data_IF_842176696508
#
_entry.id   IF_842176696508
#
_cell.length_a   1.000
_cell.length_b   1.000
_cell.length_c   1.000
_cell.angle_alpha   90.00
_cell.angle_beta   90.00
_cell.angle_gamma   90.00
#
_symmetry.space_group_name_H-M   'P 1'
#
loop_
_entity.id
_entity.type
_entity.pdbx_description
1 polymer ?
#
# COMPACT_ATOMS: atom_id res chain seq x y z
N UNK A 1 -42.85 45.54 60.37
CA UNK A 1 -41.87 44.47 60.09
C UNK A 1 -41.46 44.41 59.62
N UNK A 2 -39.78 44.72 59.01
CA UNK A 2 -39.40 44.45 57.54
C UNK A 2 -39.22 42.96 57.37
N UNK A 3 -39.85 42.66 56.53
CA UNK A 3 -39.00 41.19 55.91
C UNK A 3 -37.70 41.19 56.23
N UNK A 4 -37.16 40.07 56.37
CA UNK A 4 -35.66 39.28 56.49
C UNK A 4 -35.71 38.89 55.40
N UNK A 5 -34.87 39.33 54.06
CA UNK A 5 -34.49 39.05 53.07
C UNK A 5 -33.21 37.87 53.26
N UNK A 6 -33.26 36.96 53.03
CA UNK A 6 -32.62 36.12 52.68
C UNK A 6 -32.18 35.65 51.34
N UNK A 7 -30.96 36.07 51.08
CA UNK A 7 -30.76 36.03 49.32
C UNK A 7 -29.72 34.56 49.52
N UNK A 8 -29.98 33.88 48.31
CA UNK A 8 -29.66 32.58 47.57
C UNK A 8 -29.06 32.88 46.49
N UNK A 9 -27.55 32.75 46.89
CA UNK A 9 -26.40 32.88 45.73
C UNK A 9 -26.56 31.31 45.22
N UNK A 10 -26.70 31.39 43.03
CA UNK A 10 -26.57 30.27 42.73
C UNK A 10 -24.70 30.26 42.39
N UNK A 11 -25.09 28.91 41.98
CA UNK A 11 -23.56 28.67 41.78
C UNK A 11 -23.49 27.69 40.34
N UNK A 12 -24.06 27.70 39.25
CA UNK A 12 -24.07 26.90 38.55
C UNK A 12 -22.62 26.43 37.87
N UNK A 13 -22.08 25.14 37.86
CA UNK A 13 -21.04 24.46 37.26
C UNK A 13 -21.24 23.43 36.54
N UNK A 14 -20.22 23.06 35.79
CA UNK A 14 -20.90 21.66 34.76
C UNK A 14 -19.13 20.95 34.77
N UNK A 15 -19.28 19.88 34.72
CA UNK A 15 -17.70 19.14 34.20
C UNK A 15 -18.32 17.97 33.25
N UNK A 16 -17.19 17.79 31.88
CA UNK A 16 -17.42 16.79 31.66
C UNK A 16 -16.13 16.21 31.16
N UNK A 17 -16.36 14.79 31.26
CA UNK A 17 -15.16 13.77 31.14
C UNK A 17 -16.04 13.24 29.85
N UNK A 18 -14.56 12.78 28.78
CA UNK A 18 -14.39 11.75 27.60
C UNK A 18 -13.73 10.67 27.56
N UNK A 19 -13.97 9.47 27.64
CA UNK A 19 -13.29 8.31 27.57
C UNK A 19 -13.53 7.44 25.70
N UNK A 20 -12.55 6.75 25.30
CA UNK A 20 -12.46 5.98 24.43
C UNK A 20 -12.47 3.98 24.88
N UNK A 21 -13.12 3.24 23.79
CA UNK A 21 -13.02 2.15 23.87
C UNK A 21 -12.95 1.73 22.43
N UNK A 22 -11.88 1.09 22.57
CA UNK A 22 -11.62 0.41 20.97
C UNK A 22 -12.25 -1.24 20.93
N UNK A 23 -13.09 -1.52 19.94
CA UNK A 23 -13.68 -2.77 19.58
C UNK A 23 -12.49 -2.84 17.99
N UNK A 24 -11.70 -3.53 18.49
CA UNK A 24 -11.14 -4.80 17.30
C UNK A 24 -11.81 -5.15 16.50
N UNK A 25 -11.68 -4.95 15.33
CA UNK A 25 -12.48 -5.84 13.93
C UNK A 25 -11.62 -7.51 14.05
N UNK A 26 -10.77 -8.28 15.02
CA UNK A 26 -10.77 -9.06 14.26
C UNK A 26 -9.40 -9.68 14.05
N UNK A 27 -8.46 -8.27 13.47
CA UNK A 27 -7.12 -8.77 13.35
C UNK A 27 -5.87 -8.65 14.29
N UNK A 28 -6.44 -8.58 15.49
CA UNK A 28 -5.37 -8.10 16.56
C UNK A 28 -4.40 -6.61 16.91
N UNK A 29 -4.60 -5.69 16.07
CA UNK A 29 -4.10 -4.54 16.33
C UNK A 29 -5.27 -3.41 16.04
N UNK A 30 -4.62 -2.46 16.98
CA UNK A 30 -5.28 -1.01 15.96
C UNK A 30 -5.55 0.03 15.42
N UNK A 31 -6.44 -0.30 14.11
CA UNK A 31 -6.46 0.37 12.97
C UNK A 31 -7.45 0.28 11.88
N UNK A 32 -7.46 0.25 10.81
CA UNK A 32 -8.40 0.39 9.55
C UNK A 32 -9.59 -0.46 9.77
N UNK A 33 -10.65 0.45 10.62
CA UNK A 33 -12.13 -0.39 10.67
C UNK A 33 -12.78 -0.70 11.67
N UNK A 34 -11.71 -0.97 12.92
CA UNK A 34 -11.94 -0.46 14.34
C UNK A 34 -12.93 0.15 14.46
N UNK A 35 -13.76 0.23 15.58
CA UNK A 35 -14.15 0.90 16.15
C UNK A 35 -14.29 1.81 17.65
N UNK A 36 -14.23 3.10 17.60
CA UNK A 36 -13.40 3.93 18.90
C UNK A 36 -15.17 3.98 19.08
N UNK A 37 -15.46 3.84 20.39
CA UNK A 37 -16.48 4.05 21.07
C UNK A 37 -16.18 5.03 22.45
N UNK A 38 -16.77 6.50 21.71
CA UNK A 38 -16.42 7.11 23.18
C UNK A 38 -17.57 7.19 23.83
N UNK A 39 -17.52 7.69 25.36
CA UNK A 39 -18.29 7.92 25.80
C UNK A 39 -17.88 8.89 26.67
N UNK A 40 -19.10 10.69 26.99
CA UNK A 40 -18.72 12.04 27.29
C UNK A 40 -20.47 11.68 28.70
N UNK A 41 -19.61 11.91 29.61
CA UNK A 41 -20.30 12.40 30.58
C UNK A 41 -20.42 13.45 31.22
N UNK A 42 -21.33 14.42 31.25
CA UNK A 42 -21.93 15.56 31.24
C UNK A 42 -22.44 15.66 33.01
N UNK A 43 -21.58 16.15 33.97
CA UNK A 43 -21.93 16.32 35.41
C UNK A 43 -22.41 17.65 35.79
N UNK A 44 -23.75 18.05 36.93
CA UNK A 44 -23.62 19.06 37.10
C UNK A 44 -23.04 19.21 38.35
N UNK A 45 -21.71 19.84 38.42
CA UNK A 45 -21.10 20.01 39.89
C UNK A 45 -21.90 21.47 40.75
N UNK A 46 -22.61 21.88 40.18
CA UNK A 46 -23.92 23.57 40.97
C UNK A 46 -24.30 22.96 41.94
N UNK A 47 -24.87 24.28 42.27
CA UNK A 47 -26.12 23.96 43.01
C UNK A 47 -27.42 24.34 42.60
N UNK A 48 -28.04 25.00 41.54
CA UNK A 48 -29.15 24.25 40.61
C UNK A 48 -29.11 23.71 39.68
N UNK A 49 -30.61 23.75 39.07
CA UNK A 49 -30.78 22.64 38.18
C UNK A 49 -30.67 23.31 36.55
N UNK A 50 -29.55 22.86 35.37
CA UNK A 50 -28.94 23.37 34.18
C UNK A 50 -30.22 22.62 33.36
N UNK A 51 -30.33 23.33 32.31
CA UNK A 51 -31.49 23.84 31.66
C UNK A 51 -30.55 23.65 29.96
N UNK A 52 -31.22 22.91 29.38
CA UNK A 52 -30.62 23.61 27.37
C UNK A 52 -29.15 23.27 27.60
N UNK A 53 -28.26 22.07 27.76
CA UNK A 53 -27.26 22.06 27.91
C UNK A 53 -27.46 21.26 26.53
N UNK A 54 -26.44 21.73 25.16
CA UNK A 54 -25.69 21.28 24.28
C UNK A 54 -24.52 20.69 24.17
N UNK A 55 -24.22 19.33 23.76
CA UNK A 55 -23.43 18.60 23.58
C UNK A 55 -22.46 18.69 21.97
N UNK A 56 -21.11 18.98 22.15
CA UNK A 56 -21.06 19.38 20.90
C UNK A 56 -19.31 18.39 20.47
N UNK A 57 -19.11 18.04 19.77
CA UNK A 57 -17.87 16.75 19.79
C UNK A 57 -17.02 17.33 17.80
N UNK A 58 -15.53 17.47 18.70
CA UNK A 58 -14.61 17.64 17.13
C UNK A 58 -13.85 16.35 17.25
N UNK A 59 -13.70 15.92 16.19
CA UNK A 59 -12.92 14.31 15.91
C UNK A 59 -11.87 15.32 14.93
N UNK A 60 -10.34 14.64 14.85
CA UNK A 60 -9.44 14.93 14.30
C UNK A 60 -8.68 13.71 13.91
N UNK A 61 -7.89 13.92 12.80
CA UNK A 61 -6.54 13.11 13.04
C UNK A 61 -5.32 13.42 14.06
N UNK A 62 -4.32 12.69 13.93
CA UNK A 62 -3.20 13.39 14.71
C UNK A 62 -2.56 14.64 13.69
N UNK A 63 -2.50 14.79 12.60
CA UNK A 63 -1.88 15.80 12.07
C UNK A 63 -3.35 17.32 12.10
N UNK A 64 -4.65 16.86 12.76
CA UNK A 64 -5.40 18.28 13.05
C UNK A 64 -6.58 18.15 11.81
N UNK A 65 -5.83 17.76 10.82
CA UNK A 65 -7.21 17.09 10.10
C UNK A 65 -8.95 16.24 10.38
N UNK A 66 -9.67 17.33 10.27
CA UNK A 66 -11.44 17.34 11.03
C UNK A 66 -11.49 15.70 10.15
N UNK A 67 -12.09 15.19 11.05
CA UNK A 67 -13.17 13.77 11.12
C UNK A 67 -14.74 14.12 11.40
N UNK A 68 -15.23 12.98 11.09
CA UNK A 68 -16.80 13.13 11.37
C UNK A 68 -17.04 11.54 12.13
N UNK A 69 -17.64 11.69 13.55
CA UNK A 69 -18.04 10.54 13.89
C UNK A 69 -19.25 9.78 12.53
N UNK A 70 -19.42 8.80 12.80
CA UNK A 70 -20.17 7.71 11.99
C UNK A 70 -21.40 7.93 12.72
N UNK A 71 -21.79 7.96 14.01
CA UNK A 71 -22.69 8.26 14.62
C UNK A 71 -22.64 9.00 15.99
N UNK A 72 -23.56 10.00 16.68
CA UNK A 72 -23.21 10.87 17.70
C UNK A 72 -22.58 11.95 17.66
N UNK A 73 -22.36 12.63 18.91
CA UNK A 73 -22.79 12.12 20.13
C UNK A 73 -24.15 11.84 20.72
N UNK A 74 -24.73 10.86 21.16
CA UNK A 74 -26.48 10.62 21.43
C UNK A 74 -26.37 10.97 22.78
N UNK A 75 -27.54 11.23 23.41
CA UNK A 75 -28.13 11.05 24.73
C UNK A 75 -28.07 9.65 25.07
N UNK A 76 -27.44 8.88 26.15
CA UNK A 76 -27.87 7.69 26.28
C UNK A 76 -29.02 7.66 27.81
N UNK A 77 -29.04 8.76 28.43
CA UNK A 77 -29.49 9.05 29.59
C UNK A 77 -28.95 9.76 30.93
N UNK A 78 -29.59 9.59 31.95
CA UNK A 78 -28.80 10.16 33.21
C UNK A 78 -29.10 9.52 34.39
N UNK A 79 -28.36 9.80 35.80
CA UNK A 79 -28.17 8.76 36.59
C UNK A 79 -29.36 9.28 37.42
N UNK A 80 -29.88 10.03 37.25
CA UNK A 80 -31.48 10.27 37.70
C UNK A 80 -32.58 10.82 37.16
N UNK A 81 -32.22 10.26 35.77
CA UNK A 81 -33.54 10.41 35.15
C UNK A 81 -34.37 11.47 34.12
N UNK A 82 -33.27 12.15 34.54
CA UNK A 82 -33.78 13.84 33.95
C UNK A 82 -33.74 13.36 32.16
N UNK A 83 -34.40 14.43 31.57
CA UNK A 83 -34.38 14.12 30.12
C UNK A 83 -33.38 15.12 29.69
N UNK A 84 -32.43 14.84 28.03
CA UNK A 84 -31.85 15.20 27.31
C UNK A 84 -31.70 16.51 27.61
N UNK A 85 -30.71 17.40 28.18
CA UNK A 85 -30.50 18.95 27.95
C UNK A 85 -31.11 19.78 29.34
N UNK A 86 -31.17 18.43 30.15
CA UNK A 86 -31.17 18.93 31.49
C UNK A 86 -30.66 18.17 32.52
N UNK A 87 -30.28 18.51 33.24
CA UNK A 87 -29.21 17.97 34.98
C UNK A 87 -30.07 18.87 35.91
N UNK A 88 -30.19 17.83 36.78
CA UNK A 88 -30.43 18.14 38.78
C UNK A 88 -28.89 18.87 39.40
N UNK A 89 -28.80 19.25 40.34
CA UNK A 89 -27.22 19.46 41.00
C UNK A 89 -26.37 17.92 41.28
N UNK A 90 -25.50 17.16 40.86
CA UNK A 90 -25.11 16.14 41.09
C UNK A 90 -25.44 15.34 39.97
N UNK A 91 -26.16 15.21 38.88
CA UNK A 91 -26.86 14.45 38.10
C UNK A 91 -25.84 14.51 36.96
N UNK A 92 -25.37 13.29 36.67
CA UNK A 92 -24.94 13.17 35.53
C UNK A 92 -25.47 12.53 34.41
N UNK A 93 -25.16 13.27 32.84
CA UNK A 93 -25.89 12.59 31.91
C UNK A 93 -24.27 11.57 30.95
N UNK A 94 -24.82 11.07 30.28
CA UNK A 94 -24.06 9.73 29.36
C UNK A 94 -24.62 10.31 27.78
N UNK A 95 -23.65 10.47 27.19
CA UNK A 95 -23.61 10.39 25.64
C UNK A 95 -22.24 9.61 25.08
N UNK A 96 -22.90 8.96 23.73
CA UNK A 96 -21.97 7.84 22.84
C UNK A 96 -21.82 8.73 21.91
N UNK A 97 -20.63 8.30 20.99
CA UNK A 97 -20.57 8.53 19.70
C UNK A 97 -19.72 7.55 19.42
N UNK A 98 -19.88 7.06 17.78
CA UNK A 98 -18.91 6.04 17.44
C UNK A 98 -18.11 6.54 15.95
N UNK A 99 -16.74 6.29 16.26
CA UNK A 99 -16.24 6.49 14.56
C UNK A 99 -15.56 5.01 14.22
N UNK A 100 -15.64 4.67 13.08
CA UNK A 100 -14.82 3.38 12.46
C UNK A 100 -13.79 4.38 11.88
N UNK A 101 -12.89 3.81 12.56
CA UNK A 101 -11.14 4.13 12.07
C UNK A 101 -10.95 3.90 10.70
N UNK A 102 -10.63 4.88 9.88
CA UNK A 102 -10.59 5.37 8.41
C UNK A 102 -8.98 4.52 8.16
N UNK A 103 -8.78 4.77 6.95
CA UNK A 103 -7.16 5.26 6.22
C UNK A 103 -6.16 6.40 6.93
N UNK A 104 -7.20 6.91 6.48
CA UNK A 104 -6.42 8.63 6.92
C UNK A 104 -6.40 8.60 8.06
N UNK A 105 -6.87 8.23 9.11
CA UNK A 105 -6.38 8.31 10.85
C UNK A 105 -5.11 7.70 10.79
N UNK A 106 -5.35 6.18 10.08
CA UNK A 106 -4.32 5.07 10.07
C UNK A 106 -2.88 5.91 10.01
N UNK A 107 -2.95 6.86 8.57
CA UNK A 107 -1.69 7.16 7.78
C UNK A 107 -1.41 8.68 8.70
N UNK A 108 -2.23 8.77 9.16
CA UNK A 108 -1.55 10.05 10.23
C UNK A 108 -1.68 10.43 11.94
N UNK A 109 -1.37 8.48 12.08
CA UNK A 109 -0.96 7.91 13.38
C UNK A 109 -1.98 8.33 14.70
N UNK A 110 -2.99 8.13 14.09
CA UNK A 110 -4.05 8.24 14.80
C UNK A 110 -5.03 9.25 15.37
N UNK A 111 -5.78 9.63 16.20
CA UNK A 111 -7.27 10.49 16.14
C UNK A 111 -7.22 10.83 17.54
N UNK A 112 -7.88 12.15 17.88
CA UNK A 112 -7.54 12.95 18.86
C UNK A 112 -9.35 13.36 19.03
N UNK A 113 -9.88 13.43 19.85
CA UNK A 113 -11.36 13.70 20.35
C UNK A 113 -11.63 14.65 21.51
N UNK A 114 -12.39 15.65 21.09
CA UNK A 114 -12.88 16.68 22.46
C UNK A 114 -14.27 16.60 22.20
N UNK A 115 -14.95 16.75 23.60
CA UNK A 115 -16.12 17.20 23.48
C UNK A 115 -16.64 18.83 24.17
N UNK A 116 -17.20 19.17 24.13
CA UNK A 116 -17.49 20.09 24.79
C UNK A 116 -19.52 20.24 25.21
N UNK A 117 -19.57 20.82 26.73
CA UNK A 117 -21.03 20.81 27.15
C UNK A 117 -20.70 22.39 27.48
N UNK A 118 -22.37 23.02 26.84
CA UNK A 118 -22.24 25.15 27.42
C UNK A 118 -23.94 24.18 27.62
N UNK A 119 -24.22 25.46 28.56
CA UNK A 119 -25.75 25.63 29.19
C UNK A 119 -25.28 27.55 29.37
N UNK A 120 -26.38 28.37 29.04
CA UNK A 120 -26.34 29.71 29.46
C UNK A 120 -24.85 30.28 29.14
N UNK A 121 -24.21 30.33 30.53
CA UNK A 121 -23.16 30.96 30.80
C UNK A 121 -21.97 30.48 31.15
N UNK A 122 -22.28 29.04 31.75
CA UNK A 122 -21.39 27.98 31.68
C UNK A 122 -21.45 26.76 31.25
N UNK A 123 -19.60 26.61 30.59
CA UNK A 123 -19.14 25.98 29.31
C UNK A 123 -17.96 24.91 30.06
N UNK A 124 -17.89 23.55 29.45
CA UNK A 124 -16.40 23.11 29.85
C UNK A 124 -15.91 21.95 29.04
N UNK A 125 -15.10 21.97 28.66
CA UNK A 125 -14.55 21.05 27.30
C UNK A 125 -14.24 19.80 28.17
N UNK A 126 -14.45 18.58 27.31
CA UNK A 126 -14.02 17.08 28.16
C UNK A 126 -12.60 17.21 28.41
N UNK A 127 -12.43 16.24 29.63
CA UNK A 127 -10.73 15.99 30.31
C UNK A 127 -11.38 14.19 30.14
N UNK A 128 -9.69 13.59 29.52
CA UNK A 128 -9.42 12.39 29.50
C UNK A 128 -9.10 12.14 30.55
N UNK A 129 -10.32 11.09 31.86
CA UNK A 129 -9.68 10.56 32.95
C UNK A 129 -8.73 10.02 32.90
N UNK A 130 -7.61 9.40 31.65
CA UNK A 130 -6.51 8.94 32.52
C UNK A 130 -5.59 9.68 32.08
N UNK A 131 -5.05 11.02 32.09
CA UNK A 131 -4.16 12.15 32.00
C UNK A 131 -4.42 12.50 33.45
N UNK A 132 -3.35 13.45 33.76
CA UNK A 132 -3.88 14.81 34.64
C UNK A 132 -3.78 15.83 34.60
N UNK A 133 -3.70 16.01 33.25
CA UNK A 133 -3.71 17.53 32.35
C UNK A 133 -5.86 17.71 32.17
N UNK A 134 -5.92 18.91 32.60
CA UNK A 134 -7.31 19.28 32.47
C UNK A 134 -7.42 19.81 30.90
N UNK A 135 -8.94 19.76 30.61
CA UNK A 135 -9.49 20.11 29.57
C UNK A 135 -8.50 19.33 27.83
N UNK A 136 -8.39 18.24 28.22
CA UNK A 136 -7.31 17.61 27.25
C UNK A 136 -8.41 16.88 26.47
N UNK A 137 -7.46 16.35 25.39
CA UNK A 137 -8.11 15.87 23.98
C UNK A 137 -8.35 14.09 24.68
N UNK A 138 -9.15 12.90 24.30
CA UNK A 138 -9.00 11.72 24.65
C UNK A 138 -8.31 11.40 23.10
N UNK A 139 -6.74 10.99 22.84
CA UNK A 139 -6.21 10.53 22.00
C UNK A 139 -6.27 9.09 22.16
N UNK A 140 -6.26 8.57 20.64
CA UNK A 140 -5.82 7.31 20.43
C UNK A 140 -4.55 6.99 19.63
N UNK A 141 -3.55 6.46 19.70
CA UNK A 141 -2.59 6.20 18.72
C UNK A 141 -2.11 5.34 18.26
N UNK A 142 -2.23 4.95 16.62
CA UNK A 142 -1.97 4.11 15.81
C UNK A 142 -0.50 3.50 15.58
N UNK A 143 0.01 2.34 15.94
CA UNK A 143 1.21 2.38 15.66
C UNK A 143 1.48 2.51 13.87
N UNK A 144 2.02 2.76 12.84
CA UNK A 144 2.60 2.44 11.70
C UNK A 144 3.52 0.99 11.79
N UNK A 145 3.27 0.20 10.27
CA UNK A 145 3.53 -0.76 10.49
C UNK A 145 4.28 -0.74 8.74
N UNK A 146 4.97 -0.06 7.83
CA UNK A 146 5.22 -0.21 6.57
C UNK A 146 5.51 -1.11 6.42
N UNK A 147 5.32 -2.00 5.36
CA UNK A 147 5.56 -3.19 4.64
C UNK A 147 5.07 -3.56 3.18
N UNK A 148 6.21 -3.93 2.39
CA UNK A 148 5.42 -4.15 1.27
C UNK A 148 6.09 -5.64 0.75
N UNK A 149 5.43 -6.54 -0.53
CA UNK A 149 6.19 -7.88 -0.88
C UNK A 149 6.28 -7.71 -2.23
N UNK A 150 7.11 -8.27 -2.96
CA UNK A 150 7.47 -7.73 -4.51
C UNK A 150 7.27 -9.02 -5.39
N UNK A 151 6.92 -9.78 -5.84
CA UNK A 151 7.03 -10.81 -6.72
C UNK A 151 7.31 -11.01 -8.51
N UNK A 152 7.90 -11.44 -8.85
CA UNK A 152 8.91 -11.26 -10.14
C UNK A 152 8.54 -12.54 -11.00
N UNK A 153 7.76 -12.75 -12.19
CA UNK A 153 7.85 -13.63 -13.31
C UNK A 153 8.16 -13.59 -14.28
N UNK A 154 8.05 -14.67 -15.16
CA UNK A 154 8.34 -14.31 -16.60
C UNK A 154 8.35 -15.26 -17.49
N UNK A 155 7.65 -15.19 -18.71
CA UNK A 155 7.12 -15.87 -19.58
C UNK A 155 7.90 -16.24 -21.12
N UNK A 156 8.49 -17.39 -21.61
CA UNK A 156 8.90 -16.88 -22.98
C UNK A 156 7.70 -16.83 -23.86
N UNK A 157 7.64 -15.92 -25.07
CA UNK A 157 7.36 -16.17 -26.03
C UNK A 157 8.20 -16.69 -27.40
N UNK A 158 7.79 -17.70 -27.76
CA UNK A 158 8.82 -18.08 -28.96
C UNK A 158 8.58 -17.50 -30.41
N UNK A 159 9.12 -16.86 -30.61
CA UNK A 159 8.85 -15.67 -31.78
C UNK A 159 9.11 -16.15 -33.11
N UNK A 160 10.23 -17.11 -33.10
CA UNK A 160 10.75 -17.83 -34.28
C UNK A 160 10.16 -19.30 -34.66
N UNK A 161 9.10 -19.59 -33.64
CA UNK A 161 8.65 -20.75 -33.37
C UNK A 161 9.45 -21.92 -33.84
N UNK A 162 10.64 -21.86 -33.45
CA UNK A 162 11.93 -23.04 -33.92
C UNK A 162 11.28 -24.33 -32.59
N UNK A 163 10.72 -23.76 -31.24
CA UNK A 163 10.30 -24.77 -30.71
C UNK A 163 11.41 -25.27 -29.21
N UNK A 164 12.32 -24.21 -29.59
CA UNK A 164 13.66 -23.43 -28.25
C UNK A 164 13.19 -22.15 -28.11
N UNK A 165 13.91 -21.93 -26.30
CA UNK A 165 14.32 -20.66 -26.16
C UNK A 165 15.67 -19.90 -26.60
N UNK A 166 15.35 -19.26 -27.24
CA UNK A 166 16.81 -19.23 -27.96
C UNK A 166 16.82 -17.35 -28.71
N UNK A 167 17.55 -16.99 -29.24
CA UNK A 167 17.62 -15.77 -29.80
C UNK A 167 16.29 -15.20 -30.79
N UNK A 168 16.00 -14.05 -30.77
CA UNK A 168 14.57 -13.63 -31.06
C UNK A 168 13.55 -13.47 -30.46
N UNK A 169 13.68 -14.55 -29.76
CA UNK A 169 12.44 -15.17 -28.88
C UNK A 169 12.11 -13.46 -27.63
N UNK A 170 10.82 -13.19 -27.14
CA UNK A 170 10.82 -12.48 -26.48
C UNK A 170 10.50 -13.14 -24.93
N UNK A 171 11.21 -12.32 -23.62
CA UNK A 171 10.96 -12.92 -22.35
C UNK A 171 9.97 -11.70 -21.89
N UNK A 172 9.06 -11.83 -21.57
CA UNK A 172 7.45 -10.81 -20.97
C UNK A 172 8.01 -11.10 -19.40
N UNK A 173 8.35 -10.12 -18.71
CA UNK A 173 8.19 -10.06 -16.86
C UNK A 173 6.82 -9.43 -16.83
N UNK A 174 6.69 -9.82 -15.47
CA UNK A 174 5.43 -9.37 -14.30
C UNK A 174 5.86 -9.39 -13.53
N UNK A 175 6.25 -7.92 -12.60
CA UNK A 175 6.23 -7.31 -11.24
C UNK A 175 5.47 -6.64 -10.82
N UNK A 176 4.80 -8.02 -9.70
CA UNK A 176 3.70 -7.46 -8.65
C UNK A 176 4.02 -6.36 -7.38
N UNK A 177 3.95 -5.56 -7.01
CA UNK A 177 4.00 -5.05 -5.60
C UNK A 177 2.95 -4.93 -4.94
N UNK A 178 2.91 -5.31 -4.03
CA UNK A 178 1.70 -5.74 -2.57
C UNK A 178 1.97 -4.85 -1.38
N UNK A 179 1.29 -3.85 -0.84
CA UNK A 179 1.47 -3.33 0.17
C UNK A 179 0.74 -4.27 1.19
N UNK A 180 1.95 -4.41 2.07
CA UNK A 180 1.34 -6.29 3.30
C UNK A 180 1.53 -5.16 4.49
N UNK A 181 1.80 -3.83 4.39
CA UNK A 181 1.42 -3.25 5.68
C UNK A 181 0.26 -2.47 5.86
N UNK A 182 -0.02 -1.68 7.15
CA UNK A 182 -0.99 -0.78 8.15
C UNK A 182 -1.27 0.35 7.07
N UNK A 183 -0.43 0.75 6.86
CA UNK A 183 -0.29 2.36 6.15
C UNK A 183 -0.09 2.23 4.28
N UNK A 184 -0.63 3.67 3.98
CA UNK A 184 -0.49 3.70 2.20
C UNK A 184 1.19 4.13 2.02
N UNK A 185 1.26 3.37 0.92
CA UNK A 185 2.77 3.81 0.63
C UNK A 185 2.71 4.25 -0.94
N UNK A 186 3.74 5.06 -0.71
CA UNK A 186 3.91 6.39 -1.70
C UNK A 186 5.11 6.12 -2.77
N UNK A 187 5.89 6.67 -3.83
CA UNK A 187 6.77 7.35 -4.37
C UNK A 187 7.49 5.80 -4.40
N UNK A 188 6.72 4.94 -4.97
CA UNK A 188 7.13 3.66 -5.88
C UNK A 188 8.16 3.91 -6.46
N UNK A 189 9.49 3.49 -6.59
CA UNK A 189 10.68 3.57 -7.87
C UNK A 189 10.67 1.84 -7.69
N UNK A 190 10.99 1.38 -9.34
CA UNK A 190 12.04 0.10 -9.13
C UNK A 190 12.99 -0.03 -10.29
N UNK A 191 13.94 -0.23 -9.23
CA UNK A 191 15.42 -0.44 -9.94
C UNK A 191 15.73 -2.31 -10.76
N UNK A 192 15.72 -2.32 -11.74
CA UNK A 192 15.64 -3.63 -12.43
C UNK A 192 17.09 -3.73 -13.25
N UNK A 193 17.32 -5.18 -12.90
CA UNK A 193 18.96 -5.78 -13.05
C UNK A 193 18.64 -6.76 -13.93
N UNK A 194 19.34 -6.72 -15.20
CA UNK A 194 18.78 -8.07 -16.17
C UNK A 194 20.33 -8.43 -16.43
N UNK A 195 20.85 -9.25 -16.54
CA UNK A 195 21.70 -10.36 -17.06
C UNK A 195 21.70 -11.40 -17.62
N UNK A 196 22.65 -11.71 -17.97
CA UNK A 196 22.86 -13.55 -19.27
C UNK A 196 23.52 -14.03 -18.11
N UNK A 197 23.75 -15.29 -18.28
CA UNK A 197 23.94 -16.25 -17.50
C UNK A 197 25.54 -15.99 -17.45
N UNK A 198 26.68 -15.37 -18.15
CA UNK A 198 27.76 -14.86 -17.33
C UNK A 198 27.58 -13.68 -16.69
N UNK A 199 26.80 -12.98 -16.13
CA UNK A 199 26.53 -12.13 -15.61
C UNK A 199 26.89 -10.60 -16.23
N UNK A 200 27.13 -10.36 -17.48
CA UNK A 200 26.73 -9.41 -18.11
C UNK A 200 25.45 -8.28 -18.49
N UNK A 201 25.71 -7.35 -18.06
CA UNK A 201 24.50 -6.47 -17.70
C UNK A 201 23.63 -6.19 -19.35
N UNK A 202 22.18 -6.47 -19.45
CA UNK A 202 21.18 -6.56 -20.28
C UNK A 202 20.64 -5.34 -20.11
N UNK A 203 19.82 -5.11 -20.92
CA UNK A 203 18.71 -3.94 -20.68
C UNK A 203 17.37 -4.23 -21.41
N UNK A 204 15.99 -3.81 -20.70
CA UNK A 204 15.09 -4.27 -21.24
C UNK A 204 14.20 -3.77 -22.56
N UNK A 205 13.72 -3.78 -23.03
CA UNK A 205 13.06 -3.29 -24.17
C UNK A 205 11.80 -1.97 -24.14
N UNK A 206 11.31 -1.81 -22.89
CA UNK A 206 10.70 -0.85 -22.40
C UNK A 206 11.37 0.45 -22.48
N UNK A 207 10.43 1.27 -23.25
CA UNK A 207 10.91 2.77 -22.95
C UNK A 207 11.73 3.06 -21.47
N UNK A 208 13.01 3.48 -22.05
CA UNK A 208 14.37 3.98 -21.46
C UNK A 208 14.65 2.72 -20.38
N UNK A 209 14.54 1.73 -21.16
CA UNK A 209 14.89 0.58 -20.46
C UNK A 209 14.17 0.03 -18.83
N UNK A 210 13.04 0.69 -18.63
CA UNK A 210 12.28 0.33 -16.84
C UNK A 210 11.27 -0.34 -16.88
N UNK A 211 10.90 -1.21 -15.87
CA UNK A 211 9.26 -1.73 -16.52
C UNK A 211 8.32 -0.36 -16.03
N UNK A 212 7.06 -0.73 -16.92
CA UNK A 212 6.13 0.10 -17.08
C UNK A 212 4.78 -0.36 -15.95
N UNK A 213 4.33 0.66 -15.61
CA UNK A 213 3.19 0.25 -14.65
C UNK A 213 1.67 -0.36 -15.83
N UNK A 214 1.13 -0.89 -15.76
CA UNK A 214 0.09 -1.63 -15.98
C UNK A 214 -1.32 -1.81 -15.24
N UNK A 215 -1.67 -2.13 -14.28
CA UNK A 215 -2.60 -2.16 -13.18
C UNK A 215 -2.86 -1.97 -12.03
N UNK A 216 -3.03 -1.96 -11.03
CA UNK A 216 -3.61 -1.72 -9.45
C UNK A 216 -4.84 -2.49 -9.25
N UNK A 217 -4.97 -3.03 -8.12
CA UNK A 217 -6.43 -4.06 -7.77
C UNK A 217 -7.22 -3.48 -7.28
N UNK A 218 -7.04 -1.99 -6.65
CA UNK A 218 -7.75 -0.96 -5.88
C UNK A 218 -7.90 0.16 -6.71
N UNK A 219 -7.56 0.78 -7.72
CA UNK A 219 -7.66 1.96 -8.47
C UNK A 219 -7.18 2.98 -7.80
N UNK A 220 -6.03 2.69 -6.95
CA UNK A 220 -4.95 3.96 -6.27
C UNK A 220 -4.44 4.58 -7.53
N UNK A 221 -4.26 5.76 -7.43
CA UNK A 221 -2.98 6.73 -8.39
C UNK A 221 -1.50 5.06 -8.88
N UNK A 222 -0.83 5.50 -9.86
CA UNK A 222 0.53 5.23 -10.42
C UNK A 222 1.48 5.41 -9.19
N UNK A 223 2.08 4.76 -8.54
CA UNK A 223 3.21 4.61 -7.57
C UNK A 223 2.27 5.01 -5.82
N UNK A 224 1.29 4.92 -5.68
CA UNK A 224 0.80 4.71 -4.15
C UNK A 224 -0.62 3.73 -4.53
N UNK A 225 0.24 2.99 -3.41
CA UNK A 225 -0.65 1.41 -2.48
C UNK A 225 -0.99 1.39 -1.35
N UNK A 226 -2.15 1.27 -1.42
CA UNK A 226 -2.77 1.04 -0.27
C UNK A 226 -2.39 0.06 0.51
N UNK A 227 -2.74 -0.34 1.98
CA UNK A 227 -2.76 -1.92 2.53
C UNK A 227 -3.75 -2.66 1.71
N UNK A 228 -3.08 -4.29 1.56
CA UNK A 228 -3.86 -4.90 0.72
C UNK A 228 -3.60 -4.68 -0.80
N UNK A 229 -3.56 -3.62 -1.27
CA UNK A 229 -3.31 -3.35 -2.53
C UNK A 229 -2.42 -3.99 -3.40
N UNK A 230 -2.32 -4.55 -4.41
CA UNK A 230 -1.55 -4.41 -5.39
C UNK A 230 -0.88 -3.70 -6.65
N UNK A 231 0.23 -3.30 -6.99
CA UNK A 231 0.48 -2.69 -8.42
C UNK A 231 0.98 -3.68 -9.12
N UNK A 232 0.67 -3.31 -10.58
CA UNK A 232 1.64 -4.72 -11.87
C UNK A 232 1.98 -3.84 -12.44
N UNK A 233 3.25 -4.07 -13.24
CA UNK A 233 3.78 -3.71 -13.92
C UNK A 233 4.65 -4.85 -14.90
N UNK A 234 4.86 -4.43 -15.98
CA UNK A 234 5.81 -4.85 -17.13
C UNK A 234 7.01 -4.63 -17.65
N UNK A 235 7.79 -5.78 -18.16
CA UNK A 235 8.75 -5.32 -18.98
C UNK A 235 9.00 -6.85 -20.08
N UNK A 236 9.76 -6.24 -20.70
CA UNK A 236 9.95 -7.32 -21.68
C UNK A 236 11.53 -7.38 -21.87
N UNK A 237 12.04 -8.48 -22.47
CA UNK A 237 13.47 -8.33 -23.27
C UNK A 237 13.28 -9.32 -24.40
N UNK A 238 14.40 -8.83 -25.18
CA UNK A 238 14.56 -9.90 -27.10
C UNK A 238 15.73 -10.30 -26.51
N UNK A 239 15.72 -11.68 -26.42
CA UNK A 239 17.25 -12.37 -26.57
C UNK A 239 17.84 -12.19 -27.58
N UNK A 240 18.67 -11.54 -27.34
CA UNK A 240 19.86 -11.27 -28.48
C UNK A 240 20.76 -12.07 -28.77
N UNK A 241 21.76 -12.08 -29.66
CA UNK A 241 22.51 -13.41 -30.43
C UNK A 241 23.86 -13.78 -29.23
N UNK A 242 24.02 -12.94 -28.79
CA UNK A 242 25.12 -12.58 -27.65
C UNK A 242 24.12 -13.45 -25.98
N UNK A 243 23.17 -13.04 -25.47
CA UNK A 243 22.42 -13.66 -24.84
C UNK A 243 22.46 -15.27 -24.58
N UNK A 244 21.80 -15.26 -26.26
CA UNK A 244 21.45 -16.77 -26.28
C UNK A 244 22.46 -17.70 -26.22
N UNK A 245 23.90 -17.42 -26.68
CA UNK A 245 25.11 -18.42 -26.15
C UNK A 245 25.47 -18.67 -24.53
N UNK A 246 24.62 -17.94 -23.78
CA UNK A 246 24.66 -17.83 -22.50
C UNK A 246 23.95 -19.44 -22.22
N UNK A 247 23.67 -19.65 -20.99
CA UNK A 247 22.42 -20.68 -20.33
C UNK A 247 21.49 -20.21 -20.17
N UNK A 248 21.62 -18.94 -19.39
CA UNK A 248 20.08 -18.56 -19.02
C UNK A 248 20.14 -17.15 -18.85
N UNK A 249 18.71 -16.63 -18.74
CA UNK A 249 18.72 -14.57 -18.51
C UNK A 249 18.40 -14.81 -16.60
N UNK A 250 19.07 -14.02 -16.09
CA UNK A 250 18.67 -13.86 -14.87
C UNK A 250 18.40 -12.48 -14.70
N UNK A 251 16.99 -12.46 -14.13
CA UNK A 251 16.36 -10.87 -13.71
C UNK A 251 16.31 -10.75 -12.43
N UNK A 252 16.24 -9.83 -11.57
CA UNK A 252 15.65 -9.10 -10.39
C UNK A 252 15.45 -7.46 -10.26
N UNK A 253 14.59 -7.60 -9.56
CA UNK A 253 14.07 -6.11 -8.93
C UNK A 253 13.87 -5.49 -7.73
N UNK A 254 14.45 -4.43 -7.47
CA UNK A 254 14.27 -3.97 -6.11
C UNK A 254 13.37 -2.77 -6.29
N UNK A 255 12.12 -2.91 -5.82
CA UNK A 255 11.35 -1.55 -5.26
C UNK A 255 11.54 -1.40 -3.50
N UNK A 256 11.45 0.56 -3.95
CA UNK A 256 11.66 1.01 -2.77
C UNK A 256 10.51 2.05 -2.81
N UNK A 257 9.28 2.22 -1.20
CA UNK A 257 8.34 2.88 -1.54
C UNK A 257 8.54 3.99 -0.05
N UNK A 258 7.95 5.19 0.06
CA UNK A 258 7.64 5.97 1.12
C UNK A 258 6.49 5.80 2.01
N UNK A 259 6.51 5.81 3.47
CA UNK A 259 5.53 5.65 4.23
C UNK A 259 5.18 7.54 4.38
N UNK A 260 4.27 7.77 5.03
CA UNK A 260 3.71 9.17 5.51
C UNK A 260 5.03 9.89 6.52
N UNK A 261 5.02 10.69 5.99
CA UNK A 261 6.54 11.83 6.47
C UNK A 261 7.55 10.89 6.67
N UNK A 262 8.06 10.00 5.45
CA UNK A 262 8.94 8.93 5.95
C UNK A 262 9.83 9.26 3.82
N UNK A 263 10.89 9.03 3.69
CA UNK A 263 11.06 8.95 2.20
C UNK A 263 11.85 7.61 1.91
N UNK A 264 11.70 7.00 0.94
CA UNK A 264 12.35 5.23 0.99
C UNK A 264 12.86 4.82 1.73
N UNK A 265 11.87 4.47 3.01
CA UNK A 265 12.16 4.06 4.05
C UNK A 265 12.08 2.40 4.07
N UNK A 266 11.01 2.08 2.47
CA UNK A 266 10.72 0.26 3.11
C UNK A 266 10.97 -0.09 1.76
N UNK A 267 11.16 -1.09 1.34
CA UNK A 267 12.36 -1.67 0.21
C UNK A 267 11.94 -2.89 0.15
N UNK A 268 12.04 -3.96 -0.86
CA UNK A 268 11.99 -5.38 -1.05
C UNK A 268 12.69 -5.88 -2.31
N UNK A 269 13.18 -6.40 -2.21
CA UNK A 269 13.53 -7.53 -3.69
C UNK A 269 12.42 -8.71 -3.81
N UNK A 270 12.57 -8.76 -5.52
CA UNK A 270 11.60 -9.50 -5.97
C UNK A 270 11.90 -11.05 -6.12
N UNK A 271 10.46 -11.45 -5.73
CA UNK A 271 10.89 -13.17 -5.37
C UNK A 271 10.02 -14.11 -6.90
N UNK A 272 11.10 -14.78 -7.15
CA UNK A 272 10.23 -15.93 -8.14
C UNK A 272 9.44 -16.81 -7.45
N UNK A 273 8.11 -16.46 -7.74
CA UNK A 273 6.91 -17.36 -7.14
C UNK A 273 7.32 -18.75 -7.61
N UNK A 274 7.87 -19.29 -8.86
CA UNK A 274 7.89 -20.82 -8.77
C UNK A 274 9.33 -21.25 -7.73
N UNK A 275 9.98 -20.72 -6.84
CA UNK A 275 10.97 -20.97 -6.36
C UNK A 275 10.55 -21.31 -5.13
N UNK A 276 11.10 -21.90 -3.68
CA UNK A 276 10.98 -21.88 -2.52
C UNK A 276 11.71 -20.66 -1.36
N UNK A 277 12.24 -19.93 -2.44
CA UNK A 277 13.51 -19.59 -1.92
C UNK A 277 13.26 -17.90 -2.10
N UNK A 278 13.31 -17.22 -0.80
CA UNK A 278 12.76 -16.09 -0.62
C UNK A 278 13.48 -14.86 -1.11
N UNK A 279 13.17 -13.75 -1.95
CA UNK A 279 14.44 -12.55 -2.47
C UNK A 279 15.34 -13.42 -3.68
N UNK A 280 14.70 -14.26 -4.38
CA UNK A 280 15.72 -14.68 -5.53
C UNK A 280 14.72 -14.10 -6.69
N UNK A 281 16.05 -14.01 -8.12
CA UNK A 281 16.05 -13.87 -9.16
C UNK A 281 15.11 -14.70 -9.87
N UNK A 282 14.16 -13.87 -10.85
CA UNK A 282 13.79 -14.87 -11.98
C UNK A 282 14.46 -15.29 -12.91
N UNK A 283 14.43 -16.30 -13.04
CA UNK A 283 15.83 -17.24 -14.08
C UNK A 283 15.20 -17.86 -15.49
N UNK A 284 15.14 -17.28 -16.23
CA UNK A 284 14.98 -18.16 -17.85
C UNK A 284 15.96 -19.26 -18.50
N UNK A 285 15.80 -19.99 -18.77
CA UNK A 285 16.76 -21.13 -19.10
C UNK A 285 16.80 -20.98 -20.84
N UNK A 286 17.88 -21.21 -21.44
CA UNK A 286 18.27 -20.87 -22.42
C UNK A 286 18.48 -22.12 -23.04
N UNK A 287 17.85 -22.64 -24.21
CA UNK A 287 17.91 -23.99 -24.93
C UNK A 287 18.26 -23.64 -25.97
N UNK A 288 19.72 -23.83 -26.39
CA UNK A 288 20.21 -23.60 -27.98
C UNK A 288 19.79 -24.36 -28.85
N UNK A 289 19.41 -23.66 -30.29
CA UNK A 289 19.01 -24.70 -31.13
C UNK A 289 20.20 -24.56 -32.32
N UNK A 290 21.11 -24.90 -32.49
CA UNK A 290 22.15 -24.34 -32.97
C UNK A 290 22.03 -25.01 -34.90
N UNK A 291 21.31 -23.59 -35.85
CA UNK A 291 21.74 -24.38 -37.10
C UNK A 291 23.04 -24.29 -37.61
N UNK A 292 23.43 -24.86 -38.50
CA UNK A 292 24.36 -24.19 -39.82
C UNK A 292 23.72 -24.26 -41.23
N UNK A 293 23.44 -23.17 -42.09
CA UNK A 293 23.16 -23.83 -43.62
C UNK A 293 24.35 -23.09 -44.38
N UNK A 294 25.12 -24.00 -45.01
CA UNK A 294 26.18 -23.78 -46.52
C UNK A 294 25.82 -23.74 -47.93
N UNK A 295 25.53 -23.04 -47.76
CA UNK A 295 25.40 -22.76 -49.91
C UNK A 295 27.15 -22.41 -50.25
N UNK A 296 27.03 -23.20 -51.14
CA UNK A 296 27.85 -23.30 -52.20
C UNK A 296 27.43 -22.80 -53.37
N UNK A 297 27.75 -21.94 -54.37
CA UNK A 297 27.66 -21.64 -55.56
C UNK A 297 28.70 -21.51 -56.09
N UNK A 298 28.80 -22.03 -57.50
CA UNK A 298 29.82 -22.53 -58.73
C UNK A 298 29.86 -21.87 -59.77
N UNK A 299 30.36 -21.20 -59.89
CA UNK A 299 30.40 -19.79 -61.49
C UNK A 299 31.83 -20.69 -62.24
N UNK A 300 31.09 -21.15 -63.50
CA UNK A 300 31.68 -21.93 -65.21
C UNK A 300 31.88 -20.82 -65.38
N UNK A 301 33.55 -19.98 -65.98
CA UNK A 301 34.35 -19.01 -66.93
C UNK A 301 34.28 -19.59 -68.14
N UNK A 302 33.60 -19.58 -69.07
CA UNK A 302 34.16 -20.13 -70.54
C UNK A 302 35.58 -18.96 -70.59
N UNK A 303 36.91 -19.67 -70.46
CA UNK A 303 37.79 -18.50 -70.88
C UNK A 303 38.30 -18.75 -71.75
N UNK A 304 37.81 -20.01 -72.66
CA UNK A 304 38.11 -20.06 -74.18
C UNK A 304 37.44 -19.88 -75.33
N UNK A 305 36.44 -18.95 -74.92
CA UNK A 305 35.22 -18.95 -75.93
C UNK A 305 34.36 -19.83 -76.48
N UNK A 306 34.52 -21.11 -76.15
CA UNK A 306 34.12 -22.40 -77.04
C UNK A 306 32.59 -22.55 -76.59
N UNK A 307 32.00 -21.68 -76.22
CA UNK A 307 30.50 -21.90 -75.71
C UNK A 307 30.15 -22.95 -75.04
N UNK A 308 31.11 -24.13 -74.75
CA UNK A 308 30.88 -25.59 -74.11
C UNK A 308 31.14 -25.45 -72.48
N UNK A 309 30.62 -25.62 -71.62
CA UNK A 309 30.74 -26.05 -70.21
C UNK A 309 31.16 -26.81 -70.13
N UNK A 310 32.45 -27.12 -70.04
CA UNK A 310 33.37 -28.57 -69.72
C UNK A 310 32.79 -28.46 -67.80
N UNK A 311 32.07 -29.72 -67.90
CA UNK A 311 31.68 -30.42 -66.54
C UNK A 311 33.19 -30.75 -65.65
N UNK A 312 33.51 -30.13 -64.49
CA UNK A 312 35.11 -30.60 -63.64
C UNK A 312 33.81 -31.72 -63.22
N UNK A 313 34.66 -33.14 -63.43
CA UNK A 313 34.36 -34.07 -62.00
C UNK A 313 35.16 -33.86 -60.69
N UNK A 314 34.41 -33.48 -59.48
CA UNK A 314 35.13 -33.23 -58.50
C UNK A 314 34.57 -34.25 -58.13
N UNK A 315 35.72 -35.11 -57.53
CA UNK A 315 35.57 -36.56 -56.81
C UNK A 315 34.33 -36.02 -55.47
N UNK A 316 33.93 -36.54 -55.20
CA UNK A 316 33.03 -36.54 -54.07
C UNK A 316 33.91 -36.55 -52.67
N UNK A 317 33.85 -35.74 -51.61
CA UNK A 317 34.79 -35.34 -50.35
C UNK A 317 34.19 -36.93 -49.53
N UNK A 318 35.61 -36.96 -49.15
CA UNK A 318 35.63 -38.79 -48.17
C UNK A 318 34.04 -38.44 -47.17
N UNK A 319 33.28 -36.90 -46.91
CA UNK A 319 32.51 -37.32 -45.86
C UNK A 319 31.10 -37.59 -46.74
N UNK A 320 31.39 -37.80 -48.03
CA UNK A 320 29.90 -37.85 -48.58
C UNK A 320 29.50 -39.80 -48.57
N UNK A 321 30.77 -40.57 -48.04
CA UNK A 321 30.06 -41.77 -47.79
C UNK A 321 29.09 -41.85 -46.53
N UNK A 322 28.05 -41.51 -46.21
CA UNK A 322 27.51 -42.25 -44.94
C UNK A 322 26.39 -44.18 -46.10
N UNK A 323 27.03 -44.51 -44.86
CA UNK A 323 26.00 -45.82 -45.06
C UNK A 323 24.41 -46.04 -44.83
#
# INVERSE_FOLDING_TARGET
>A
DDPTVVTISSNPSIEVLKSVQITDNGDGVTGKGDIARYTITVQNTGDITLNNITVSDTLTDLNGNTLNLDSGPSFSGSDQGSAQGSLKPSETATYIGLYIINQSAVDNGGISNVAQAITGSVSDTSDDPNTAEADDATVTTITASPSLEVTKSAIVTDNDQDGATGAGDIINYTITVRNTGNITLSGITISDTLTDGLGNSLTLGNPGGNPQYSSTSMGSAVGTVKPEETQTYTAFYVISPSAAGTSKIVNSAIVTASSPGQTNNVSDTSDDPNTAQADDATEVSITPNPSIEATKTQVVSDTNGSGLNCLLYTSPSPRDRSI
#
